data_IF_761715223186
#
_entry.id   IF_761715223186
#
_cell.length_a   1.000
_cell.length_b   1.000
_cell.length_c   1.000
_cell.angle_alpha   90.00
_cell.angle_beta   90.00
_cell.angle_gamma   90.00
#
_symmetry.space_group_name_H-M   'P 1'
#
loop_
_entity.id
_entity.type
_entity.pdbx_description
1 polymer ?
#
# COMPACT_ATOMS: atom_id res chain seq x y z
N UNK A 1 20.33 -0.81 37.35
CA UNK A 1 18.80 -1.02 37.71
C UNK A 1 18.22 0.18 38.12
N UNK A 2 17.65 0.68 36.91
CA UNK A 2 16.94 1.93 37.71
C UNK A 2 15.52 2.12 36.76
N UNK A 3 14.41 2.38 37.23
CA UNK A 3 13.24 1.98 36.82
C UNK A 3 12.48 2.79 35.66
N UNK A 4 11.69 1.92 34.42
CA UNK A 4 11.22 2.27 33.49
C UNK A 4 9.97 2.94 34.19
N UNK A 5 9.41 4.17 34.14
CA UNK A 5 8.09 4.61 34.30
C UNK A 5 6.99 4.11 33.14
N UNK A 6 6.27 3.58 32.72
CA UNK A 6 5.13 2.88 32.11
C UNK A 6 4.26 4.15 31.67
N UNK A 7 4.98 4.93 30.50
CA UNK A 7 4.21 6.33 30.06
C UNK A 7 4.91 7.58 29.16
N UNK A 8 6.30 7.10 29.64
CA UNK A 8 7.57 7.84 28.87
C UNK A 8 7.89 7.90 27.03
N UNK A 9 6.82 7.95 26.47
CA UNK A 9 7.37 8.00 24.68
C UNK A 9 8.51 8.86 24.81
N UNK A 10 9.17 8.86 24.40
CA UNK A 10 10.11 9.88 23.92
C UNK A 10 9.73 11.40 23.35
N UNK A 11 9.60 12.45 23.63
CA UNK A 11 9.11 13.63 22.84
C UNK A 11 9.89 13.87 21.50
N UNK A 12 10.95 13.26 20.95
CA UNK A 12 11.47 12.81 19.79
C UNK A 12 10.55 12.52 18.74
N UNK A 13 9.50 11.52 19.01
CA UNK A 13 8.20 11.11 18.37
C UNK A 13 6.87 12.19 17.82
N UNK A 14 7.12 13.66 17.49
CA UNK A 14 6.32 14.40 17.47
C UNK A 14 6.88 15.49 16.66
N UNK A 15 8.05 15.39 15.14
CA UNK A 15 7.76 15.65 14.33
C UNK A 15 6.38 15.42 14.17
N UNK A 16 5.62 16.63 13.87
CA UNK A 16 4.65 16.50 12.63
C UNK A 16 4.19 15.80 11.73
N UNK A 17 5.62 15.96 10.92
CA UNK A 17 5.90 15.28 9.26
C UNK A 17 6.06 13.75 9.97
N UNK A 18 6.93 13.39 10.73
CA UNK A 18 7.14 11.85 10.86
C UNK A 18 5.66 11.58 11.56
N UNK A 19 4.86 12.12 11.96
CA UNK A 19 3.52 11.72 12.52
C UNK A 19 2.96 11.51 11.00
N UNK A 20 3.07 12.20 10.09
CA UNK A 20 1.94 11.96 8.87
C UNK A 20 2.66 11.04 8.23
N UNK A 21 4.28 10.95 7.95
CA UNK A 21 4.70 9.70 6.98
C UNK A 21 4.12 8.90 7.74
N UNK A 22 3.80 8.03 9.11
CA UNK A 22 3.43 6.91 9.81
C UNK A 22 1.86 6.67 9.85
N UNK A 23 1.01 7.97 9.59
CA UNK A 23 -0.51 7.93 9.26
C UNK A 23 -0.11 7.85 7.81
N UNK A 24 0.22 7.81 6.91
CA UNK A 24 0.44 8.02 5.89
C UNK A 24 0.23 6.12 5.36
N UNK A 25 1.51 5.64 6.07
CA UNK A 25 1.55 4.38 5.71
C UNK A 25 0.84 3.37 6.33
N UNK A 26 0.15 4.02 7.45
CA UNK A 26 -1.22 3.02 8.45
C UNK A 26 -2.17 3.05 7.65
N UNK A 27 -2.60 4.12 7.10
CA UNK A 27 -4.18 4.31 6.03
C UNK A 27 -3.96 3.41 4.58
N UNK A 28 -2.22 3.19 3.63
CA UNK A 28 -1.98 2.27 2.88
C UNK A 28 -1.61 1.24 3.28
N UNK A 29 -1.49 0.76 4.63
CA UNK A 29 -1.67 -0.83 4.80
C UNK A 29 -3.06 -1.24 5.11
N UNK A 30 -4.08 -0.36 5.65
CA UNK A 30 -5.68 -0.26 5.60
C UNK A 30 -6.06 -0.75 4.89
N UNK A 31 -5.71 0.04 3.49
CA UNK A 31 -6.36 0.21 2.26
C UNK A 31 -5.36 -0.82 1.32
N UNK A 32 -4.47 -1.53 1.44
CA UNK A 32 -4.52 -2.55 1.46
C UNK A 32 -4.99 -4.17 1.67
N UNK A 33 -5.01 -3.88 3.09
CA UNK A 33 -6.52 -5.14 4.15
C UNK A 33 -7.39 -5.28 3.44
N UNK A 34 -8.06 -4.02 3.04
CA UNK A 34 -9.88 -3.69 2.96
C UNK A 34 -9.61 -4.32 1.44
N UNK A 35 -8.75 -4.25 0.00
CA UNK A 35 -8.51 -4.41 -1.05
C UNK A 35 -8.34 -6.00 -0.99
N UNK A 36 -7.30 -6.26 -0.23
CA UNK A 36 -7.09 -7.64 0.04
C UNK A 36 -8.34 -8.85 0.28
N UNK A 37 -8.98 -8.03 1.42
CA UNK A 37 -10.22 -8.87 1.94
C UNK A 37 -11.20 -9.14 0.95
N UNK A 38 -11.26 -7.76 -0.26
CA UNK A 38 -12.28 -7.82 -1.37
C UNK A 38 -11.93 -8.97 -2.66
N UNK A 39 -10.58 -9.24 -2.53
CA UNK A 39 -9.58 -10.39 -3.85
C UNK A 39 -10.55 -11.79 -3.02
N UNK A 40 -10.57 -11.41 -1.92
CA UNK A 40 -10.74 -13.37 -1.36
C UNK A 40 -12.24 -13.42 -0.96
N UNK A 41 -12.92 -12.35 -1.28
CA UNK A 41 -14.12 -12.50 -1.65
C UNK A 41 -14.52 -12.75 -2.80
N UNK A 42 -13.82 -12.26 -3.72
CA UNK A 42 -13.89 -12.78 -5.43
C UNK A 42 -13.50 -13.42 -5.72
N UNK A 43 -12.91 -14.78 -4.84
CA UNK A 43 -12.34 -16.19 -4.71
C UNK A 43 -10.83 -16.38 -5.33
N UNK A 44 -10.59 -14.99 -5.63
CA UNK A 44 -9.19 -14.82 -6.38
C UNK A 44 -7.84 -15.70 -5.13
N UNK A 45 -6.99 -16.52 -5.90
CA UNK A 45 -6.16 -17.16 -5.15
C UNK A 45 -5.19 -16.35 -3.98
N UNK A 46 -4.60 -16.95 -3.11
CA UNK A 46 -4.07 -16.60 -2.09
C UNK A 46 -3.04 -16.39 -2.39
N UNK A 47 -2.00 -17.02 -3.84
CA UNK A 47 -1.14 -15.82 -4.55
C UNK A 47 -0.70 -15.07 -5.00
N UNK A 48 -2.07 -15.16 -6.06
CA UNK A 48 -2.40 -13.80 -6.99
C UNK A 48 -2.39 -12.15 -5.95
N UNK A 49 -3.31 -12.42 -5.07
CA UNK A 49 -3.57 -11.51 -3.77
C UNK A 49 -1.95 -11.06 -3.73
N UNK A 50 -1.70 -11.65 -2.96
CA UNK A 50 0.28 -11.39 -2.35
C UNK A 50 0.81 -10.95 -3.22
N UNK A 51 0.86 -11.40 -4.57
CA UNK A 51 1.39 -10.92 -5.99
C UNK A 51 1.42 -9.31 -6.20
N UNK A 52 -0.42 -8.82 -6.33
CA UNK A 52 -0.73 -8.26 -6.27
C UNK A 52 -0.39 -6.77 -5.29
N UNK A 53 -0.67 -7.41 -3.99
CA UNK A 53 -0.23 -6.38 -2.72
C UNK A 53 1.35 -5.77 -2.95
N UNK A 54 2.14 -7.07 -3.15
CA UNK A 54 3.64 -6.75 -3.26
C UNK A 54 4.10 -5.43 -4.18
N UNK A 55 3.27 -5.67 -5.39
CA UNK A 55 3.83 -4.73 -6.44
C UNK A 55 3.23 -3.42 -6.23
N UNK A 56 2.26 -3.20 -5.61
CA UNK A 56 1.80 -1.97 -5.08
C UNK A 56 2.29 -1.75 -4.04
N UNK A 57 2.85 -2.67 -2.79
CA UNK A 57 3.81 -2.01 -2.10
C UNK A 57 5.48 -1.36 -2.49
N UNK A 58 5.94 -2.19 -3.44
CA UNK A 58 7.17 -1.65 -4.78
C UNK A 58 6.62 -0.74 -4.99
N UNK A 59 5.48 -0.21 -6.29
CA UNK A 59 5.27 0.78 -6.25
C UNK A 59 5.56 1.97 -5.58
N UNK A 60 5.02 1.90 -4.22
CA UNK A 60 5.26 2.41 -2.95
C UNK A 60 6.64 3.12 -2.46
N UNK A 61 6.95 2.16 -2.70
CA UNK A 61 8.57 2.11 -2.44
C UNK A 61 9.60 2.63 -3.70
N UNK A 62 9.18 2.58 -4.42
CA UNK A 62 9.60 3.16 -5.61
C UNK A 62 9.93 4.72 -6.09
N UNK A 63 8.43 4.75 -5.59
CA UNK A 63 7.97 6.62 -6.28
C UNK A 63 8.05 7.11 -4.71
N UNK A 64 7.98 6.36 -3.41
CA UNK A 64 8.10 7.34 -1.87
C UNK A 64 7.08 7.99 -2.07
N UNK A 65 5.38 7.72 -2.76
CA UNK A 65 4.41 8.21 -3.08
C UNK A 65 2.97 7.80 -2.08
N UNK A 66 2.07 7.92 -1.85
CA UNK A 66 0.69 7.44 -1.43
C UNK A 66 -0.43 6.98 -3.25
N UNK A 67 -1.10 6.12 -2.64
CA UNK A 67 -2.13 6.15 -3.60
C UNK A 67 -3.14 7.29 -3.98
N UNK A 68 -3.31 8.06 -3.04
CA UNK A 68 -3.70 9.74 -3.03
C UNK A 68 -2.62 10.68 -4.15
N UNK A 69 -1.59 10.27 -4.09
CA UNK A 69 -0.28 11.00 -5.02
C UNK A 69 -0.49 10.90 -6.22
N UNK A 70 -0.57 9.40 -6.05
CA UNK A 70 -0.52 8.72 -7.74
C UNK A 70 -1.47 8.67 -8.73
N UNK A 71 -0.87 8.97 -9.71
CA UNK A 71 -1.29 9.23 -11.42
C UNK A 71 -1.76 8.03 -12.06
N UNK A 72 -3.11 7.61 -12.22
CA UNK A 72 -3.58 6.66 -12.59
C UNK A 72 -2.67 5.65 -13.74
N UNK A 73 -2.18 6.32 -14.60
CA UNK A 73 -1.02 6.45 -15.78
C UNK A 73 0.22 5.93 -15.23
N UNK A 74 0.83 6.62 -14.00
CA UNK A 74 2.09 5.76 -13.86
C UNK A 74 2.05 4.76 -13.35
N UNK A 75 1.03 4.30 -12.56
CA UNK A 75 0.43 2.73 -11.71
C UNK A 75 0.54 2.18 -13.08
N UNK A 76 -0.41 2.25 -13.52
CA UNK A 76 -0.57 1.63 -15.17
C UNK A 76 0.55 1.17 -15.77
N UNK A 77 1.30 2.01 -16.67
CA UNK A 77 2.71 1.79 -16.77
C UNK A 77 3.47 1.22 -15.66
N UNK A 78 4.07 1.37 -14.67
CA UNK A 78 4.57 0.51 -14.03
C UNK A 78 3.71 -0.91 -13.85
N UNK A 79 2.76 -1.18 -13.32
CA UNK A 79 1.93 -2.15 -13.93
C UNK A 79 2.65 -3.01 -15.19
N UNK A 80 2.33 -2.58 -16.36
CA UNK A 80 2.31 -3.18 -17.47
C UNK A 80 3.82 -3.30 -17.93
N UNK A 81 4.05 -2.76 -17.53
CA UNK A 81 6.44 -3.10 -17.18
C UNK A 81 6.50 -4.29 -16.15
N UNK A 82 5.68 -4.78 -15.28
CA UNK A 82 6.37 -5.87 -14.30
C UNK A 82 5.19 -6.97 -14.64
N UNK A 83 3.96 -6.69 -15.23
CA UNK A 83 2.73 -7.82 -15.44
C UNK A 83 2.80 -8.30 -17.10
N UNK A 84 3.81 -7.37 -17.79
CA UNK A 84 4.05 -8.33 -19.00
C UNK A 84 5.08 -9.38 -18.83
N UNK A 85 5.29 -9.80 -17.98
CA UNK A 85 5.77 -11.14 -17.59
C UNK A 85 4.30 -12.29 -17.78
N UNK A 86 3.35 -11.80 -17.04
CA UNK A 86 2.06 -12.36 -16.64
C UNK A 86 1.06 -12.24 -17.60
N UNK A 87 1.31 -12.76 -18.27
CA UNK A 87 0.28 -12.69 -19.55
C UNK A 87 -1.23 -12.87 -18.56
N UNK A 88 -2.31 -12.60 -18.92
CA UNK A 88 -3.57 -13.06 -18.51
C UNK A 88 -4.16 -11.59 -17.85
N UNK A 89 -3.92 -10.60 -17.00
CA UNK A 89 -4.51 -9.54 -16.25
C UNK A 89 -4.82 -8.49 -16.72
N UNK A 90 -6.32 -8.93 -17.27
CA UNK A 90 -7.33 -7.80 -17.47
C UNK A 90 -7.84 -7.56 -16.38
N UNK A 91 -7.51 -6.36 -15.94
CA UNK A 91 -8.73 -5.61 -14.95
C UNK A 91 -7.59 -4.67 -13.88
N UNK A 92 -6.74 -4.30 -14.02
CA UNK A 92 -5.90 -3.14 -13.84
C UNK A 92 -6.67 -1.80 -12.57
N UNK A 93 -7.79 -1.04 -13.57
CA UNK A 93 -8.15 0.10 -13.50
C UNK A 93 -8.90 -0.13 -12.64
N UNK A 94 -9.00 -0.74 -11.84
CA UNK A 94 -10.26 -1.25 -10.89
C UNK A 94 -9.46 -0.88 -9.61
N UNK A 95 -7.89 -0.83 -9.46
CA UNK A 95 -7.50 -1.14 -8.58
C UNK A 95 -7.34 0.26 -7.63
N UNK A 96 -6.67 1.44 -8.38
CA UNK A 96 -6.84 2.87 -8.31
C UNK A 96 -7.91 3.29 -7.87
N UNK A 97 -9.06 2.94 -8.63
CA UNK A 97 -10.20 3.17 -8.28
C UNK A 97 -10.94 3.29 -6.97
N UNK A 98 -10.50 2.03 -6.82
CA UNK A 98 -10.91 1.47 -5.30
C UNK A 98 -10.19 2.11 -4.25
N UNK A 99 -8.45 2.13 -4.50
CA UNK A 99 -7.80 2.84 -3.40
C UNK A 99 -7.73 4.25 -3.47
N UNK A 100 -8.36 5.01 -3.97
CA UNK A 100 -8.74 6.45 -4.12
C UNK A 100 -10.40 6.98 -3.83
N UNK A 101 -10.99 5.89 -3.48
CA UNK A 101 -12.44 6.12 -3.75
C UNK A 101 -13.12 5.55 -1.84
#
# INVERSE_FOLDING_TARGET
MSSAVPGFLPRMLVDPDLGLFRADERVFTAMLDGWRAQMLARGLTIQTIKQRCQLLERFQRVTGEFPWQWRPAEIDDFLATRLCRLSGFVGIPSVVAFLIS
#
